data_IF_086276592853
#
_entry.id   IF_086276592853
#
_cell.length_a   1.000
_cell.length_b   1.000
_cell.length_c   1.000
_cell.angle_alpha   90.00
_cell.angle_beta   90.00
_cell.angle_gamma   90.00
#
_symmetry.space_group_name_H-M   'P 1'
#
loop_
_entity.id
_entity.type
_entity.pdbx_description
1 polymer ?
#
# COMPACT_ATOMS: atom_id res chain seq x y z
N UNK A 1 21.71 34.17 3.84
CA UNK A 1 20.65 33.79 2.93
C UNK A 1 20.06 32.61 2.66
N UNK A 2 19.36 31.77 3.31
CA UNK A 2 19.30 29.99 3.30
C UNK A 2 18.70 29.58 4.43
N UNK A 3 17.34 30.11 5.13
CA UNK A 3 16.75 29.80 5.79
C UNK A 3 15.01 29.78 5.34
N UNK A 4 14.78 30.15 4.29
CA UNK A 4 13.18 30.72 4.05
C UNK A 4 12.48 29.42 3.34
N UNK A 5 13.43 28.94 2.49
CA UNK A 5 12.57 27.64 1.62
C UNK A 5 12.34 26.56 2.71
N UNK A 6 12.45 26.25 3.66
CA UNK A 6 12.33 24.88 4.64
C UNK A 6 10.92 24.35 5.21
N UNK A 7 10.01 25.58 4.71
CA UNK A 7 8.65 25.36 5.30
C UNK A 7 7.84 25.42 4.79
N UNK A 8 7.74 25.52 3.17
CA UNK A 8 6.53 25.47 2.20
C UNK A 8 6.14 23.97 2.11
N UNK A 9 7.04 23.01 1.97
CA UNK A 9 6.67 21.47 1.57
C UNK A 9 6.28 20.81 2.79
N UNK A 10 6.08 21.49 3.92
CA UNK A 10 5.76 20.15 5.37
C UNK A 10 4.19 20.81 5.30
N UNK A 11 3.15 21.96 4.34
CA UNK A 11 1.99 21.81 4.51
C UNK A 11 1.37 21.45 3.28
N UNK A 12 2.15 20.72 2.24
CA UNK A 12 1.13 20.19 0.98
C UNK A 12 1.06 18.79 1.20
N UNK A 13 2.28 17.90 2.55
CA UNK A 13 1.73 16.44 2.33
C UNK A 13 0.60 16.11 3.99
N UNK A 14 0.20 17.14 4.41
CA UNK A 14 -0.83 17.49 5.43
C UNK A 14 0.00 16.50 6.93
N UNK A 15 1.02 15.89 7.15
CA UNK A 15 2.14 15.12 7.74
C UNK A 15 2.09 16.66 8.98
N UNK A 16 2.25 16.14 10.41
CA UNK A 16 2.65 17.36 11.42
C UNK A 16 3.60 16.44 11.93
N UNK A 17 4.48 18.35 12.03
CA UNK A 17 5.98 17.83 12.83
C UNK A 17 6.83 17.42 13.53
N UNK A 18 5.53 16.29 14.59
CA UNK A 18 5.28 15.57 15.44
C UNK A 18 6.10 13.50 14.68
N UNK A 19 5.39 13.67 13.78
CA UNK A 19 5.55 12.67 12.52
C UNK A 19 6.73 12.68 11.78
N UNK A 20 7.47 14.11 11.29
CA UNK A 20 8.47 14.51 10.56
C UNK A 20 9.22 13.79 11.57
N UNK A 21 9.07 14.29 13.04
CA UNK A 21 9.65 14.45 14.30
C UNK A 21 10.33 12.25 14.37
N UNK A 22 9.34 11.98 14.55
CA UNK A 22 9.08 10.58 14.65
C UNK A 22 9.83 9.91 13.69
N UNK A 23 9.79 10.36 12.33
CA UNK A 23 10.30 9.56 11.10
C UNK A 23 11.76 9.66 11.06
N UNK A 24 12.52 10.88 11.56
CA UNK A 24 13.74 11.08 11.44
C UNK A 24 14.52 10.13 12.76
N UNK A 25 13.82 9.96 13.77
CA UNK A 25 14.49 9.66 14.97
C UNK A 25 14.34 7.79 14.58
N UNK A 26 13.63 7.24 14.12
CA UNK A 26 13.39 5.80 13.65
C UNK A 26 14.27 5.68 12.27
N UNK A 27 14.67 6.75 11.43
CA UNK A 27 15.93 7.04 10.44
C UNK A 27 17.36 6.91 11.20
N UNK A 28 17.48 7.46 12.37
CA UNK A 28 18.53 7.37 13.01
C UNK A 28 18.75 5.94 13.42
N UNK A 29 17.69 5.44 14.27
CA UNK A 29 17.73 4.37 14.70
C UNK A 29 18.25 3.19 13.84
N UNK A 30 17.49 3.01 12.76
CA UNK A 30 17.64 1.86 11.94
C UNK A 30 19.05 2.10 11.28
N UNK A 31 19.55 3.29 10.93
CA UNK A 31 20.95 3.78 10.37
C UNK A 31 21.90 2.96 10.95
N UNK A 32 21.57 3.49 12.38
CA UNK A 32 22.70 3.28 13.67
C UNK A 32 22.59 1.83 13.77
N UNK A 33 21.61 1.03 14.38
CA UNK A 33 21.46 -0.33 14.30
C UNK A 33 22.00 -1.07 13.24
N UNK A 34 22.05 -0.96 12.44
CA UNK A 34 21.74 -2.39 10.70
C UNK A 34 22.91 -1.77 10.41
N UNK A 35 23.09 -0.65 9.64
CA UNK A 35 23.81 0.13 8.70
C UNK A 35 25.16 1.05 9.61
N UNK A 36 25.64 1.11 11.00
CA UNK A 36 26.76 1.56 11.61
C UNK A 36 26.49 3.11 11.17
N UNK A 37 25.38 3.80 10.82
CA UNK A 37 25.09 5.15 10.96
C UNK A 37 25.65 5.60 10.01
N UNK A 38 26.05 4.31 8.60
CA UNK A 38 26.90 4.97 7.49
C UNK A 38 25.76 5.45 5.97
N UNK A 39 24.51 5.43 6.42
CA UNK A 39 23.28 5.94 5.25
C UNK A 39 23.67 7.33 5.59
N UNK A 40 23.40 8.47 4.19
CA UNK A 40 23.43 9.65 4.49
C UNK A 40 22.75 9.74 3.36
N UNK A 41 21.18 9.57 3.30
CA UNK A 41 20.44 9.98 2.45
C UNK A 41 19.45 11.10 2.87
N UNK A 42 18.43 11.90 2.57
CA UNK A 42 17.49 12.56 3.37
C UNK A 42 16.44 11.86 2.82
N UNK A 43 15.89 11.47 4.26
CA UNK A 43 13.96 11.21 4.73
C UNK A 43 12.96 11.93 4.78
N UNK A 44 12.03 11.91 3.97
CA UNK A 44 10.95 12.93 3.73
C UNK A 44 9.35 12.13 3.45
N UNK A 45 8.37 12.89 4.37
CA UNK A 45 7.18 12.40 3.79
C UNK A 45 6.58 13.13 2.66
N UNK A 46 6.50 12.42 1.65
CA UNK A 46 6.10 12.44 -0.08
C UNK A 46 5.45 11.50 -0.33
N UNK A 47 4.56 11.55 -1.31
CA UNK A 47 4.04 10.63 -2.48
C UNK A 47 5.15 10.05 -3.09
N UNK A 48 5.85 8.47 -3.17
CA UNK A 48 6.63 8.57 -4.10
C UNK A 48 6.10 8.38 -5.69
N UNK A 49 6.87 9.24 -6.57
CA UNK A 49 6.52 9.56 -7.86
C UNK A 49 6.46 8.63 -8.88
N UNK A 50 6.95 6.81 -8.25
CA UNK A 50 6.43 5.90 -8.81
C UNK A 50 5.39 5.33 -8.48
N UNK A 51 4.58 5.95 -7.52
CA UNK A 51 3.10 6.13 -7.52
C UNK A 51 2.33 6.83 -7.89
N UNK A 52 2.51 6.94 -9.26
CA UNK A 52 1.31 7.11 -10.35
C UNK A 52 0.17 6.30 -9.87
N UNK A 53 -0.33 5.70 -8.85
CA UNK A 53 -1.12 4.78 -8.77
C UNK A 53 -2.67 5.42 -9.62
N UNK A 54 -3.00 3.92 -10.28
CA UNK A 54 -4.15 4.24 -10.86
C UNK A 54 -5.27 5.23 -9.89
N UNK A 55 -6.00 5.53 -10.05
CA UNK A 55 -7.10 6.12 -9.57
C UNK A 55 -7.21 5.06 -8.53
N UNK A 56 -7.68 5.47 -6.91
CA UNK A 56 -8.00 4.40 -6.22
C UNK A 56 -9.12 4.13 -6.61
N UNK A 57 -9.39 3.00 -6.55
CA UNK A 57 -10.64 2.28 -6.54
C UNK A 57 -11.79 2.74 -5.99
N UNK A 58 -12.82 3.08 -7.07
CA UNK A 58 -14.20 3.70 -6.19
C UNK A 58 -14.53 2.84 -4.91
N UNK A 59 -14.56 4.07 -3.53
CA UNK A 59 -14.86 3.50 -2.33
C UNK A 59 -16.09 2.71 -2.77
N UNK A 60 -16.88 2.19 -1.77
CA UNK A 60 -18.34 2.04 -1.27
C UNK A 60 -18.76 3.80 -1.03
N UNK A 61 -18.23 4.54 -0.60
CA UNK A 61 -18.79 5.85 -0.63
C UNK A 61 -18.84 6.50 -1.70
N UNK A 62 -18.02 5.96 -2.72
CA UNK A 62 -17.75 7.23 -4.05
C UNK A 62 -19.18 6.79 -4.90
N UNK A 63 -20.42 5.38 -4.29
CA UNK A 63 -21.11 5.18 -5.21
C UNK A 63 -22.08 6.07 -5.36
N UNK A 64 -22.95 5.98 -6.03
CA UNK A 64 -24.18 6.81 -6.06
C UNK A 64 -25.44 6.28 -4.66
N UNK A 65 -26.01 7.05 -4.86
CA UNK A 65 -27.15 6.39 -4.20
C UNK A 65 -28.71 5.42 -4.71
N UNK A 66 -28.14 5.38 -6.39
CA UNK A 66 -28.83 4.41 -7.26
C UNK A 66 -28.04 3.43 -6.83
N UNK A 67 -26.91 3.35 -6.89
CA UNK A 67 -25.55 2.37 -7.38
C UNK A 67 -25.81 1.74 -5.57
N UNK A 68 -26.00 2.06 -4.91
CA UNK A 68 -25.69 1.57 -3.58
C UNK A 68 -27.05 0.84 -3.31
N UNK A 69 -28.36 1.28 -3.84
CA UNK A 69 -29.57 1.00 -3.46
C UNK A 69 -29.44 -0.48 -4.40
N UNK A 70 -28.93 -0.35 -5.70
CA UNK A 70 -28.49 -2.34 -6.33
C UNK A 70 -27.74 -2.99 -5.80
N UNK A 71 -26.37 -2.44 -5.33
CA UNK A 71 -25.74 -3.66 -4.38
C UNK A 71 -26.97 -4.48 -3.41
N UNK A 72 -27.49 -3.25 -2.18
CA UNK A 72 -28.34 -3.26 -1.13
C UNK A 72 -29.44 -4.65 -1.85
N UNK A 73 -30.16 -4.45 -3.18
CA UNK A 73 -30.75 -5.30 -3.56
C UNK A 73 -30.31 -6.59 -4.20
N UNK A 74 -29.08 -6.51 -4.53
CA UNK A 74 -28.41 -8.20 -4.80
C UNK A 74 -28.07 -8.25 -3.27
N UNK A 75 -27.72 -8.29 -1.99
CA UNK A 75 -27.70 -8.66 -0.94
C UNK A 75 -29.21 -9.57 -0.52
N UNK A 76 -30.38 -8.68 -0.56
CA UNK A 76 -31.58 -9.24 -0.63
C UNK A 76 -31.66 -10.23 -1.51
N UNK A 77 -31.40 -10.43 -2.68
CA UNK A 77 -31.14 -11.44 -3.55
C UNK A 77 -30.63 -12.58 -3.21
N UNK A 78 -29.33 -12.42 -2.62
CA UNK A 78 -28.39 -13.60 -2.33
C UNK A 78 -29.35 -14.42 -0.72
N UNK A 79 -30.08 -13.32 0.09
CA UNK A 79 -30.54 -13.80 1.55
C UNK A 79 -31.70 -14.78 1.16
N UNK A 80 -32.59 -14.22 0.16
CA UNK A 80 -33.73 -15.31 -0.85
C UNK A 80 -33.10 -16.22 -1.54
N UNK A 81 -32.19 -16.64 -1.55
CA UNK A 81 -31.41 -17.49 -2.57
C UNK A 81 -31.54 -17.21 -3.93
N UNK A 82 -32.05 -16.21 -4.32
CA UNK A 82 -32.61 -15.91 -5.72
C UNK A 82 -31.29 -15.35 -6.39
N UNK A 83 -29.90 -16.17 -6.77
CA UNK A 83 -28.53 -15.71 -7.15
C UNK A 83 -28.24 -15.47 -8.86
N UNK A 84 -29.68 -15.73 -9.35
CA UNK A 84 -29.90 -15.07 -10.91
C UNK A 84 -29.80 -13.41 -10.74
N UNK A 85 -31.01 -13.28 -9.82
CA UNK A 85 -31.27 -12.06 -9.63
C UNK A 85 -29.76 -11.13 -8.90
N UNK A 86 -29.14 -11.77 -8.14
CA UNK A 86 -28.15 -11.51 -6.30
C UNK A 86 -26.79 -11.25 -8.06
N UNK A 87 -26.48 -12.37 -9.09
CA UNK A 87 -25.29 -12.24 -9.91
C UNK A 87 -25.90 -10.46 -10.87
N UNK A 88 -27.21 -10.86 -11.53
CA UNK A 88 -27.13 -9.22 -12.43
C UNK A 88 -27.31 -8.01 -11.73
N UNK A 89 -27.51 -8.15 -10.91
CA UNK A 89 -27.37 -6.86 -9.97
C UNK A 89 -26.44 -6.39 -9.15
N UNK A 90 -25.48 -7.05 -8.94
CA UNK A 90 -23.83 -7.12 -8.32
C UNK A 90 -22.86 -7.18 -9.17
N UNK A 91 -23.23 -7.84 -10.60
CA UNK A 91 -22.04 -7.83 -11.67
C UNK A 91 -21.60 -6.60 -12.28
N UNK A 92 -22.11 -5.68 -12.43
CA UNK A 92 -21.52 -3.70 -12.83
C UNK A 92 -20.77 -3.34 -11.92
N UNK A 93 -20.55 -3.92 -10.65
CA UNK A 93 -19.70 -3.78 -9.14
C UNK A 93 -18.20 -4.24 -9.12
N UNK A 94 -18.69 -5.27 -9.96
CA UNK A 94 -17.25 -6.42 -10.06
C UNK A 94 -15.96 -6.17 -10.52
N UNK A 95 -14.94 -6.47 -10.02
CA UNK A 95 -13.66 -6.07 -10.96
C UNK A 95 -12.84 -4.60 -10.91
N UNK A 96 -13.70 -3.86 -10.47
CA UNK A 96 -13.53 -1.88 -10.25
C UNK A 96 -12.94 -1.29 -9.23
N UNK A 97 -12.61 -3.03 -8.44
CA UNK A 97 -12.38 -2.42 -6.92
C UNK A 97 -12.81 -2.15 -5.74
N UNK A 98 -14.01 -2.61 -6.01
CA UNK A 98 -15.50 -2.64 -4.48
C UNK A 98 -15.59 -4.04 -4.30
N UNK A 99 -14.46 -3.81 -3.32
CA UNK A 99 -13.87 -4.93 -2.69
C UNK A 99 -15.15 -5.78 -1.58
N UNK A 100 -16.29 -5.17 -1.26
CA UNK A 100 -17.48 -5.40 -1.06
C UNK A 100 -18.61 -6.58 -1.81
N UNK A 101 -18.34 -5.77 -2.95
CA UNK A 101 -18.95 -5.77 -4.12
C UNK A 101 -18.38 -7.23 -4.87
N UNK A 102 -17.30 -7.46 -4.95
CA UNK A 102 -16.50 -8.69 -5.38
C UNK A 102 -16.08 -9.42 -4.50
N UNK A 103 -16.47 -9.69 -3.17
CA UNK A 103 -16.73 -10.37 -2.34
C UNK A 103 -18.59 -11.36 -2.36
N UNK A 104 -18.57 -10.46 -2.06
CA UNK A 104 -20.42 -10.50 -2.36
C UNK A 104 -20.92 -11.78 -3.44
N UNK A 105 -20.00 -11.19 -5.09
CA UNK A 105 -19.95 -11.98 -6.45
C UNK A 105 -19.64 -13.31 -6.17
N UNK A 106 -18.28 -13.36 -5.21
CA UNK A 106 -17.84 -14.81 -5.23
C UNK A 106 -18.06 -16.18 -4.09
N UNK A 107 -19.23 -15.31 -3.25
CA UNK A 107 -20.02 -15.82 -2.22
C UNK A 107 -21.53 -16.28 -3.60
N UNK A 108 -22.15 -15.39 -4.11
CA UNK A 108 -22.89 -16.04 -4.86
C UNK A 108 -22.67 -16.99 -6.03
N UNK A 109 -21.65 -17.00 -6.08
CA UNK A 109 -20.95 -18.05 -7.17
C UNK A 109 -21.32 -19.30 -6.34
N UNK A 110 -20.53 -19.28 -5.70
CA UNK A 110 -20.08 -20.65 -4.47
C UNK A 110 -21.20 -20.73 -4.16
N UNK A 111 -22.88 -20.19 -3.88
CA UNK A 111 -23.56 -20.58 -3.00
C UNK A 111 -24.67 -20.86 -4.38
N UNK A 112 -24.26 -20.40 -5.65
CA UNK A 112 -25.29 -21.41 -6.57
C UNK A 112 -24.47 -22.83 -7.06
N UNK A 113 -23.23 -23.15 -6.96
CA UNK A 113 -22.91 -24.11 -7.22
C UNK A 113 -22.13 -23.75 -8.45
N UNK A 114 -21.55 -22.73 -8.91
CA UNK A 114 -20.94 -22.38 -10.49
C UNK A 114 -19.78 -22.28 -10.35
N UNK A 115 -18.97 -23.37 -10.97
CA UNK A 115 -18.04 -23.89 -11.35
C UNK A 115 -17.18 -22.95 -11.40
N UNK A 116 -16.93 -21.81 -12.10
CA UNK A 116 -16.56 -20.52 -12.38
C UNK A 116 -16.22 -19.64 -11.70
N UNK A 117 -16.36 -20.02 -10.37
CA UNK A 117 -15.87 -19.08 -8.90
C UNK A 117 -14.74 -18.70 -8.91
N UNK A 118 -13.81 -20.07 -8.93
CA UNK A 118 -12.28 -20.12 -8.49
C UNK A 118 -11.83 -19.58 -9.79
N UNK A 119 -12.16 -19.23 -10.39
CA UNK A 119 -11.65 -18.43 -11.93
C UNK A 119 -11.62 -16.95 -11.77
N UNK A 120 -12.43 -17.33 -11.26
CA UNK A 120 -13.45 -15.24 -11.29
C UNK A 120 -12.60 -14.78 -9.83
N UNK A 121 -12.79 -15.54 -8.84
CA UNK A 121 -11.81 -15.24 -7.35
C UNK A 121 -10.80 -14.66 -7.92
N UNK A 122 -9.53 -15.62 -8.84
CA UNK A 122 -8.00 -15.46 -9.24
C UNK A 122 -8.44 -13.96 -9.98
N UNK A 123 -9.40 -13.79 -10.96
CA UNK A 123 -9.24 -12.76 -11.63
C UNK A 123 -9.58 -11.68 -10.62
N UNK A 124 -10.37 -11.29 -10.03
CA UNK A 124 -10.73 -10.30 -9.26
C UNK A 124 -9.42 -10.00 -8.06
N UNK A 125 -8.98 -10.68 -7.36
CA UNK A 125 -7.80 -11.17 -7.05
C UNK A 125 -6.57 -10.12 -7.55
N UNK A 126 -6.22 -10.65 -8.64
CA UNK A 126 -5.18 -9.93 -9.41
C UNK A 126 -5.55 -8.93 -9.72
N UNK A 127 -6.85 -8.06 -10.27
CA UNK A 127 -6.96 -7.30 -10.47
C UNK A 127 -7.10 -6.20 -8.87
N UNK A 128 -7.64 -7.09 -7.83
CA UNK A 128 -7.85 -5.90 -6.67
C UNK A 128 -5.86 -6.06 -6.29
N UNK A 129 -5.00 -7.16 -6.55
CA UNK A 129 -3.45 -6.76 -6.42
C UNK A 129 -2.80 -5.69 -7.18
N UNK A 130 -3.41 -5.56 -8.61
CA UNK A 130 -2.75 -4.98 -9.64
C UNK A 130 -2.52 -3.44 -9.33
N UNK A 131 -4.13 -2.94 -8.78
CA UNK A 131 -4.37 -1.95 -8.73
C UNK A 131 -4.31 -1.16 -7.49
N UNK A 132 -3.94 -1.47 -6.24
CA UNK A 132 -4.22 -1.50 -4.60
C UNK A 132 -3.11 -1.35 -4.19
N UNK A 133 -1.72 -1.84 -4.89
CA UNK A 133 -0.76 -1.94 -3.72
C UNK A 133 0.25 -0.17 -4.60
N UNK A 134 0.37 0.54 -3.17
CA UNK A 134 1.24 1.81 -4.00
C UNK A 134 2.87 1.65 -3.01
N UNK A 135 3.71 2.13 -3.61
CA UNK A 135 4.86 2.14 -2.89
C UNK A 135 4.88 2.31 -1.19
N UNK A 136 5.13 1.85 -0.07
CA UNK A 136 5.31 2.24 1.43
C UNK A 136 6.41 3.72 1.09
N UNK A 137 7.26 3.14 0.52
CA UNK A 137 8.75 4.24 0.29
C UNK A 137 9.29 3.78 -1.10
N UNK A 138 10.01 5.00 -1.62
CA UNK A 138 11.26 4.79 -2.62
C UNK A 138 12.11 5.29 -2.75
N UNK A 139 12.98 5.12 -2.75
CA UNK A 139 14.62 6.02 -3.21
C UNK A 139 14.40 6.47 -4.52
N UNK A 140 14.57 7.93 -4.82
CA UNK A 140 14.34 8.74 -5.89
C UNK A 140 15.92 9.41 -6.00
N UNK A 141 15.87 9.97 -7.22
CA UNK A 141 16.84 10.49 -7.22
C UNK A 141 16.50 12.25 -8.13
N UNK A 142 16.57 13.17 -6.81
CA UNK A 142 16.51 14.36 -7.24
C UNK A 142 17.40 15.43 -7.25
N UNK A 143 17.81 15.84 -8.59
CA UNK A 143 18.57 17.45 -8.31
C UNK A 143 20.17 16.83 -8.51
N UNK A 144 20.27 15.13 -8.67
CA UNK A 144 21.32 14.32 -8.50
C UNK A 144 21.50 14.20 -6.84
N UNK A 145 20.79 14.08 -6.02
CA UNK A 145 20.77 13.71 -4.65
C UNK A 145 19.96 12.58 -4.58
N UNK A 146 20.43 11.48 -3.92
CA UNK A 146 19.17 10.32 -3.68
C UNK A 146 18.27 10.74 -2.78
N UNK A 147 16.84 10.41 -2.69
CA UNK A 147 16.09 11.29 -1.47
C UNK A 147 15.29 9.45 -1.19
N UNK A 148 14.78 9.82 0.27
CA UNK A 148 13.78 8.24 0.33
C UNK A 148 12.74 9.04 0.91
N UNK A 149 12.01 9.04 -0.14
CA UNK A 149 10.03 8.94 -0.10
C UNK A 149 9.63 8.26 1.01
N UNK A 150 8.83 8.33 2.16
CA UNK A 150 7.88 7.44 2.39
C UNK A 150 6.48 8.35 2.51
N UNK A 151 6.18 7.55 2.32
CA UNK A 151 3.92 7.59 1.87
C UNK A 151 3.56 8.50 3.30
N UNK A 152 2.78 9.42 3.02
CA UNK A 152 2.30 10.36 4.30
C UNK A 152 1.29 9.22 4.75
N UNK A 153 0.63 8.35 3.88
CA UNK A 153 -0.64 7.73 4.55
C UNK A 153 0.10 6.39 5.70
N UNK A 154 1.48 6.57 5.71
CA UNK A 154 1.80 5.98 7.09
C UNK A 154 2.27 6.52 8.69
N UNK A 155 2.14 8.11 8.43
CA UNK A 155 2.13 9.04 9.32
C UNK A 155 0.67 8.88 10.44
N UNK A 156 0.79 9.47 11.77
CA UNK A 156 -0.49 9.37 12.24
C UNK A 156 -1.62 10.54 12.26
N UNK A 157 -0.87 11.72 11.15
CA UNK A 157 -1.63 13.14 11.23
C UNK A 157 -2.26 12.74 9.54
N UNK A 158 -1.71 12.33 8.67
CA UNK A 158 -2.10 11.94 7.09
C UNK A 158 -2.60 10.76 6.58
N UNK A 159 -3.01 9.85 7.78
CA UNK A 159 -3.23 8.21 7.39
C UNK A 159 -3.46 7.57 8.55
N UNK A 160 -2.88 6.09 7.91
CA UNK A 160 -2.93 4.99 9.53
C UNK A 160 -2.40 4.74 10.76
N UNK A 161 -1.75 5.82 10.73
CA UNK A 161 -0.60 6.09 12.45
C UNK A 161 0.13 4.21 12.26
N UNK A 162 0.88 4.01 10.95
CA UNK A 162 1.50 3.16 10.65
C UNK A 162 2.26 2.98 12.34
N UNK A 163 2.29 1.49 12.94
CA UNK A 163 3.25 1.38 13.78
C UNK A 163 4.75 1.36 13.64
N UNK A 164 5.56 1.47 14.84
CA UNK A 164 6.64 1.93 14.50
C UNK A 164 7.67 0.37 14.27
N UNK A 165 7.49 -0.24 14.03
CA UNK A 165 7.91 -1.37 13.36
C UNK A 165 7.28 -1.34 11.89
N UNK A 166 6.93 -0.73 11.79
CA UNK A 166 6.54 -0.87 10.53
C UNK A 166 7.15 0.12 9.26
N UNK A 167 7.50 1.04 10.22
CA UNK A 167 8.64 2.18 9.74
C UNK A 167 9.94 1.96 9.70
N UNK A 168 9.94 1.39 10.53
CA UNK A 168 11.53 0.56 10.87
C UNK A 168 11.81 -0.62 9.48
N UNK A 169 11.34 -1.04 9.59
CA UNK A 169 10.98 -2.06 8.54
C UNK A 169 11.33 -1.44 6.97
N UNK A 170 10.15 -0.65 6.74
CA UNK A 170 10.06 -0.02 5.36
C UNK A 170 12.02 0.96 5.07
N UNK A 171 12.10 1.77 6.05
CA UNK A 171 13.65 2.14 6.22
C UNK A 171 14.38 1.49 5.93
N UNK A 172 14.10 -0.10 6.74
CA UNK A 172 15.48 -0.77 6.48
C UNK A 172 15.80 -1.53 5.12
N UNK A 173 14.09 -1.77 4.75
CA UNK A 173 14.69 -1.94 3.37
C UNK A 173 14.98 -0.52 1.84
N UNK A 174 14.67 0.55 2.64
CA UNK A 174 15.20 1.40 1.53
C UNK A 174 16.58 1.50 1.88
N UNK A 175 17.29 1.46 3.31
CA UNK A 175 18.80 1.63 3.31
C UNK A 175 18.88 -0.03 2.80
N UNK A 176 19.14 -0.84 2.55
CA UNK A 176 19.43 -2.00 1.98
C UNK A 176 18.85 -1.94 0.39
N UNK A 177 18.65 -1.09 -0.26
CA UNK A 177 19.13 -1.00 -1.64
C UNK A 177 20.01 0.19 -1.53
N UNK A 178 20.32 1.03 -1.05
CA UNK A 178 21.65 1.54 -0.62
C UNK A 178 22.78 1.08 -0.26
N UNK A 179 22.73 0.05 1.08
CA UNK A 179 23.92 -0.19 1.53
C UNK A 179 24.86 -1.79 0.38
N UNK A 180 23.30 -2.24 -0.21
CA UNK A 180 23.75 -3.26 -1.36
C UNK A 180 23.98 -2.52 -2.84
N UNK A 181 24.02 -1.30 -3.04
CA UNK A 181 24.13 -0.46 -4.38
C UNK A 181 22.67 -1.76 -5.36
N UNK A 182 21.68 -1.65 -5.27
CA UNK A 182 20.88 -2.69 -5.72
C UNK A 182 21.03 -1.72 -7.21
N UNK A 183 20.97 -2.93 -8.15
CA UNK A 183 19.95 -2.54 -9.65
C UNK A 183 18.65 -1.87 -10.00
N UNK A 184 18.29 -1.19 -10.92
CA UNK A 184 16.88 -1.44 -11.07
C UNK A 184 16.71 -2.70 -12.39
N UNK A 185 17.38 -3.67 -12.63
CA UNK A 185 17.15 -4.62 -12.82
C UNK A 185 17.05 -5.38 -12.49
N UNK A 186 17.28 -5.82 -11.66
CA UNK A 186 17.66 -6.79 -10.13
C UNK A 186 17.68 -5.51 -8.86
N UNK A 187 16.22 -5.14 -8.38
CA UNK A 187 16.12 -4.42 -7.57
C UNK A 187 16.33 -5.31 -5.92
N UNK A 188 15.62 -6.44 -5.92
CA UNK A 188 15.66 -7.35 -4.73
C UNK A 188 16.51 -8.77 -4.89
N UNK A 189 18.37 -8.61 -5.27
CA UNK A 189 18.68 -9.92 -5.49
C UNK A 189 18.92 -10.79 -4.88
N UNK A 190 19.49 -11.63 -4.50
CA UNK A 190 19.10 -13.15 -3.49
C UNK A 190 20.05 -12.60 -2.23
N UNK A 191 20.84 -12.20 -2.08
CA UNK A 191 21.60 -11.51 -0.62
C UNK A 191 20.82 -9.93 -0.27
N UNK A 192 20.05 -9.69 -0.80
CA UNK A 192 19.38 -8.24 -0.56
C UNK A 192 17.98 -9.24 0.31
N UNK A 193 17.16 -9.98 -0.12
CA UNK A 193 16.39 -10.96 0.31
C UNK A 193 16.39 -12.15 1.36
N UNK A 194 17.87 -12.24 1.32
CA UNK A 194 18.42 -13.22 2.75
C UNK A 194 18.58 -12.00 3.97
N UNK A 195 19.12 -10.86 3.67
CA UNK A 195 19.39 -9.80 4.92
C UNK A 195 17.75 -9.56 5.48
N UNK A 196 16.78 -9.30 4.62
CA UNK A 196 15.66 -8.82 4.90
C UNK A 196 15.14 -9.82 5.74
N UNK A 197 14.68 -10.79 5.10
CA UNK A 197 14.22 -12.20 5.46
C UNK A 197 15.09 -12.28 7.44
N UNK A 198 16.00 -11.88 7.51
CA UNK A 198 17.01 -11.72 9.19
C UNK A 198 15.70 -10.97 9.69
N UNK A 199 15.38 -9.85 9.69
CA UNK A 199 14.73 -8.83 10.41
C UNK A 199 13.75 -9.43 11.05
N UNK A 200 13.34 -9.77 12.24
CA UNK A 200 12.37 -10.01 13.41
C UNK A 200 11.29 -9.74 13.01
N UNK A 201 11.05 -8.69 12.65
CA UNK A 201 9.71 -7.84 12.81
C UNK A 201 9.14 -7.78 11.11
N UNK A 202 9.96 -8.45 10.30
CA UNK A 202 9.31 -8.57 8.65
C UNK A 202 8.14 -8.86 8.54
N UNK A 203 7.97 -10.12 8.96
CA UNK A 203 6.56 -11.00 8.34
C UNK A 203 5.13 -10.00 9.55
N UNK A 204 5.64 -9.44 10.43
CA UNK A 204 4.09 -8.43 10.87
C UNK A 204 4.43 -7.32 10.46
N UNK A 205 5.42 -6.81 9.57
CA UNK A 205 5.58 -5.32 9.13
C UNK A 205 4.51 -5.84 7.58
N UNK A 206 5.00 -6.77 6.80
CA UNK A 206 4.31 -7.09 5.82
C UNK A 206 2.95 -7.72 5.63
N UNK A 207 3.05 -8.18 7.04
CA UNK A 207 1.26 -8.29 6.97
C UNK A 207 0.38 -6.98 7.29
N UNK A 208 1.25 -5.90 7.69
CA UNK A 208 0.34 -5.06 8.18
C UNK A 208 -0.11 -3.95 7.27
N UNK A 209 1.13 -3.76 6.32
CA UNK A 209 1.29 -2.93 5.12
C UNK A 209 0.49 -3.49 3.52
N UNK A 210 0.21 -4.72 3.56
CA UNK A 210 -0.61 -5.71 2.92
C UNK A 210 -1.99 -5.34 2.99
N UNK A 211 -2.38 -5.25 4.30
CA UNK A 211 -3.49 -5.08 5.07
C UNK A 211 -4.35 -3.74 4.64
N UNK A 212 -3.23 -2.61 4.60
CA UNK A 212 -3.62 -1.28 4.24
C UNK A 212 -3.04 -0.88 2.74
N UNK A 213 -3.23 -1.76 2.29
CA UNK A 213 -2.91 -1.90 0.47
C UNK A 213 -1.45 -0.91 0.14
N UNK A 214 -0.01 -1.38 1.06
CA UNK A 214 0.79 -0.93 0.10
C UNK A 214 1.55 -2.16 -0.49
N UNK A 215 2.39 -1.99 -1.52
CA UNK A 215 3.49 -2.99 -2.13
C UNK A 215 4.18 -3.61 -1.09
N UNK A 216 5.09 -4.76 -1.47
CA UNK A 216 5.65 -5.62 -0.21
C UNK A 216 6.82 -5.88 -1.01
N UNK A 217 7.86 -6.51 -0.95
CA UNK A 217 9.25 -7.35 -1.60
C UNK A 217 8.69 -8.89 -2.14
N UNK A 218 7.27 -9.40 -1.59
CA UNK A 218 6.13 -10.63 -1.83
C UNK A 218 5.50 -10.76 -2.97
N UNK A 219 5.07 -9.22 -3.36
CA UNK A 219 4.45 -8.83 -4.84
C UNK A 219 4.79 -8.43 -5.72
N UNK A 220 6.74 -8.43 -5.91
CA UNK A 220 7.33 -8.09 -6.82
C UNK A 220 8.07 -9.49 -7.47
#
# INVERSE_FOLDING_TARGET
>A
MGAVERSENLYESGVSEKDEALLHRIYREVNRCHYSGKIDIPVRWEIPSASEAPEPPPKLSTLTAQEMKRIVLAVKAYETHDFDSAKKLILPFTGIGVTDADQLYIRILMAANDPSWSDVARKINKVSSDTLYVPAASTEVVDRVEVIYVHPALSKSAGYNAPRYVLRYVLFHEFLHKFLNTSPDDPHPELFRRMEKAVPERAKAIEWLQAHHFSTVEDQ
#
